data_IF_735803248092
#
_entry.id   IF_735803248092
#
_cell.length_a   1.000
_cell.length_b   1.000
_cell.length_c   1.000
_cell.angle_alpha   90.00
_cell.angle_beta   90.00
_cell.angle_gamma   90.00
#
_symmetry.space_group_name_H-M   'P 1'
#
loop_
_entity.id
_entity.type
_entity.pdbx_description
1 polymer ?
#
# COMPACT_ATOMS: atom_id res chain seq x y z
N UNK A 1 -18.80 -0.48 -31.49
CA UNK A 1 -18.63 -1.54 -30.23
C UNK A 1 -18.51 -2.63 -30.67
N UNK A 2 -17.38 -2.79 -29.81
CA UNK A 2 -15.70 -4.15 -29.81
C UNK A 2 -14.69 -3.80 -29.88
N UNK A 3 -13.66 -3.12 -29.33
CA UNK A 3 -12.08 -3.09 -29.03
C UNK A 3 -11.95 -2.54 -28.00
N UNK A 4 -12.64 -3.35 -26.98
CA UNK A 4 -11.62 -3.40 -26.17
C UNK A 4 -10.74 -4.55 -25.81
N UNK A 5 -10.32 -5.31 -26.70
CA UNK A 5 -9.59 -6.53 -26.73
C UNK A 5 -8.39 -6.07 -25.70
N UNK A 6 -8.29 -6.92 -24.92
CA UNK A 6 -6.65 -7.78 -24.81
C UNK A 6 -5.77 -6.56 -24.27
N UNK A 7 -6.11 -5.36 -23.32
CA UNK A 7 -4.74 -5.00 -22.80
C UNK A 7 -3.88 -5.78 -21.95
N UNK A 8 -3.05 -6.06 -22.59
CA UNK A 8 -2.39 -7.02 -21.97
C UNK A 8 -1.64 -6.35 -20.13
N UNK A 9 -2.41 -6.48 -19.27
CA UNK A 9 -1.40 -5.76 -18.37
C UNK A 9 -0.19 -6.46 -17.78
N UNK A 10 0.74 -5.73 -18.01
CA UNK A 10 2.00 -5.67 -17.10
C UNK A 10 1.85 -5.93 -16.07
N UNK A 11 3.03 -7.19 -15.76
CA UNK A 11 3.28 -7.40 -14.23
C UNK A 11 4.77 -8.03 -13.58
N UNK A 12 4.82 -7.57 -12.25
CA UNK A 12 6.18 -7.77 -11.56
C UNK A 12 6.26 -9.08 -10.55
N UNK A 13 7.09 -9.65 -10.24
CA UNK A 13 6.72 -10.47 -9.48
C UNK A 13 6.78 -10.35 -8.10
N UNK A 14 6.18 -10.77 -7.11
CA UNK A 14 5.38 -10.94 -5.82
C UNK A 14 7.01 -11.12 -5.05
N UNK A 15 7.70 -11.82 -5.54
CA UNK A 15 8.82 -12.29 -4.81
C UNK A 15 8.16 -13.89 -3.99
N UNK A 16 6.75 -14.36 -4.42
CA UNK A 16 6.37 -15.44 -3.81
C UNK A 16 5.66 -16.41 -5.30
N UNK A 17 6.38 -17.50 -6.29
CA UNK A 17 6.15 -18.04 -6.80
C UNK A 17 4.33 -18.34 -6.75
N UNK A 18 3.87 -19.12 -5.42
CA UNK A 18 2.26 -19.08 -5.12
C UNK A 18 1.73 -17.80 -5.71
N UNK A 19 2.52 -17.04 -4.86
CA UNK A 19 1.31 -16.20 -5.38
C UNK A 19 1.03 -15.19 -6.76
N UNK A 20 2.66 -15.56 -7.02
CA UNK A 20 2.32 -15.44 -8.48
C UNK A 20 1.91 -16.01 -9.60
N UNK A 21 1.56 -17.33 -9.42
CA UNK A 21 0.57 -18.03 -10.06
C UNK A 21 -0.78 -17.87 -9.53
N UNK A 22 -1.14 -17.70 -8.35
CA UNK A 22 -2.52 -17.02 -8.14
C UNK A 22 -2.81 -16.02 -8.55
N UNK A 23 -2.28 -14.68 -8.83
CA UNK A 23 -2.41 -13.93 -9.35
C UNK A 23 -2.28 -13.73 -11.12
N UNK A 24 -2.17 -14.63 -11.75
CA UNK A 24 -1.96 -14.92 -13.32
C UNK A 24 -0.68 -14.19 -13.79
N UNK A 25 0.23 -14.23 -12.95
CA UNK A 25 2.14 -14.02 -13.59
C UNK A 25 2.32 -12.57 -12.67
N UNK A 26 1.85 -12.07 -11.16
CA UNK A 26 2.49 -11.70 -10.58
C UNK A 26 1.90 -10.42 -9.76
N UNK A 27 1.65 -9.19 -9.64
CA UNK A 27 1.36 -7.77 -9.28
C UNK A 27 1.16 -7.09 -10.64
N UNK A 28 0.15 -6.52 -10.74
CA UNK A 28 -0.46 -5.86 -11.77
C UNK A 28 0.39 -4.38 -11.53
N UNK A 29 0.88 -3.72 -12.01
CA UNK A 29 1.54 -2.36 -13.06
C UNK A 29 -0.19 -1.75 -13.11
N UNK A 30 0.86 -0.36 -12.38
CA UNK A 30 -0.32 0.77 -12.55
C UNK A 30 -1.83 0.47 -12.35
N UNK A 31 -2.10 -0.06 -10.57
CA UNK A 31 -2.82 -0.31 -10.30
C UNK A 31 -2.68 -0.26 -8.82
N UNK A 32 -3.89 -0.08 -7.88
CA UNK A 32 -3.88 0.54 -6.36
C UNK A 32 -4.64 -0.59 -5.82
N UNK A 33 -3.66 -1.62 -5.03
CA UNK A 33 -3.71 -2.78 -4.14
C UNK A 33 -3.88 -2.71 -2.74
N UNK A 34 -4.93 -3.56 -2.31
CA UNK A 34 -5.10 -3.51 -0.63
C UNK A 34 -4.38 -5.16 -0.44
N UNK A 35 -3.70 -5.12 0.08
CA UNK A 35 -3.60 -6.31 0.77
C UNK A 35 -3.53 -6.27 2.32
N UNK A 36 -4.52 -7.00 2.73
CA UNK A 36 -5.26 -6.99 3.84
C UNK A 36 -4.98 -8.75 4.47
N UNK A 37 -5.28 -8.67 5.96
CA UNK A 37 -5.43 -9.94 6.99
C UNK A 37 -4.86 -9.86 8.06
N UNK A 38 -4.89 -11.12 9.43
CA UNK A 38 -4.64 -10.83 10.29
C UNK A 38 -3.57 -10.11 10.97
N UNK A 39 -3.35 -9.76 11.93
CA UNK A 39 -2.09 -9.27 12.59
C UNK A 39 -0.85 -10.48 12.20
N UNK A 40 0.53 -10.38 12.36
CA UNK A 40 1.64 -11.16 12.03
C UNK A 40 1.43 -12.27 10.78
N UNK A 41 0.24 -12.26 9.79
CA UNK A 41 0.12 -12.85 8.82
C UNK A 41 0.64 -12.60 7.58
N UNK A 42 2.01 -11.69 7.61
CA UNK A 42 3.03 -11.80 6.60
C UNK A 42 2.47 -11.00 5.54
N UNK A 43 2.06 -9.86 5.79
CA UNK A 43 1.57 -8.80 4.98
C UNK A 43 2.87 -7.87 4.32
N UNK A 44 3.39 -7.22 5.36
CA UNK A 44 4.53 -6.57 5.51
C UNK A 44 5.44 -7.42 4.87
N UNK A 45 5.73 -8.49 4.88
CA UNK A 45 6.79 -9.41 4.25
C UNK A 45 6.51 -9.51 3.08
N UNK A 46 5.73 -9.91 2.49
CA UNK A 46 4.87 -9.16 0.85
C UNK A 46 5.67 -8.63 0.37
N UNK A 47 4.89 -7.33 1.10
CA UNK A 47 5.23 -5.94 0.60
C UNK A 47 6.68 -5.55 -0.01
N UNK A 48 7.22 -5.67 1.54
CA UNK A 48 9.05 -5.65 1.39
C UNK A 48 9.46 -6.61 0.36
N UNK A 49 9.12 -8.42 -0.02
CA UNK A 49 9.62 -8.53 -1.00
C UNK A 49 9.33 -8.29 -2.71
N UNK A 50 7.84 -7.58 -2.43
CA UNK A 50 7.81 -6.66 -3.82
C UNK A 50 8.40 -5.85 -4.37
N UNK A 51 8.91 -4.97 -3.43
CA UNK A 51 9.75 -3.53 -3.16
C UNK A 51 11.15 -4.05 -3.64
N UNK A 52 11.48 -5.16 -3.30
CA UNK A 52 13.02 -5.89 -3.94
C UNK A 52 12.91 -6.67 -4.96
N UNK A 53 12.00 -6.85 -5.34
CA UNK A 53 11.63 -7.27 -7.04
C UNK A 53 11.84 -6.34 -7.90
N UNK A 54 10.99 -4.93 -7.64
CA UNK A 54 10.74 -3.71 -8.54
C UNK A 54 12.61 -3.00 -8.72
N UNK A 55 13.07 -3.37 -7.36
CA UNK A 55 14.41 -3.04 -7.09
C UNK A 55 15.46 -3.45 -8.58
N UNK A 56 14.83 -5.13 -8.26
CA UNK A 56 16.25 -6.39 -9.07
C UNK A 56 15.47 -5.93 -10.51
N UNK A 57 14.68 -5.23 -10.64
CA UNK A 57 14.06 -4.88 -12.25
C UNK A 57 14.47 -3.82 -12.73
N UNK A 58 15.13 -2.56 -11.89
CA UNK A 58 15.62 -1.60 -12.11
C UNK A 58 14.86 -0.41 -11.83
N UNK A 59 13.80 -0.51 -10.93
CA UNK A 59 12.61 0.32 -10.78
C UNK A 59 12.83 0.91 -9.37
N UNK A 60 12.23 1.70 -8.98
CA UNK A 60 12.14 2.67 -8.33
C UNK A 60 10.76 1.75 -6.72
N UNK A 61 11.27 2.03 -5.62
CA UNK A 61 10.30 1.69 -4.48
C UNK A 61 10.06 2.30 -3.59
N UNK A 62 9.00 3.36 -3.09
CA UNK A 62 8.71 3.98 -1.91
C UNK A 62 8.12 3.09 -0.76
N UNK A 63 8.57 3.56 0.40
CA UNK A 63 7.56 3.41 2.05
C UNK A 63 7.36 4.04 2.78
N UNK A 64 5.80 4.16 2.64
CA UNK A 64 5.11 5.31 3.68
C UNK A 64 4.74 4.61 4.72
N UNK A 65 5.52 4.65 5.78
CA UNK A 65 5.16 3.83 6.93
C UNK A 65 4.88 4.34 8.11
N UNK A 66 3.36 4.25 8.60
CA UNK A 66 2.79 4.88 9.19
C UNK A 66 2.56 3.81 10.85
N UNK A 67 3.46 2.79 10.61
CA UNK A 67 3.50 2.08 12.03
C UNK A 67 5.28 2.51 12.55
N UNK A 68 5.47 3.01 11.73
CA UNK A 68 7.18 3.29 12.36
C UNK A 68 8.20 2.11 12.49
N UNK A 69 7.87 1.41 12.12
CA UNK A 69 8.59 0.31 12.30
C UNK A 69 9.50 -0.91 11.26
N UNK A 70 10.03 0.06 10.04
CA UNK A 70 10.32 -0.56 9.15
C UNK A 70 12.21 -0.88 9.67
N UNK A 71 12.35 -2.03 9.31
CA UNK A 71 13.69 -2.59 9.55
C UNK A 71 14.99 -2.78 8.52
N UNK A 72 15.78 -1.48 8.22
CA UNK A 72 16.48 -1.86 7.55
C UNK A 72 17.28 -3.31 7.43
N UNK A 73 17.61 -3.55 8.24
CA UNK A 73 18.32 -5.19 8.67
C UNK A 73 17.42 -6.55 8.08
N UNK A 74 16.22 -6.27 8.05
CA UNK A 74 15.54 -7.76 8.07
C UNK A 74 15.05 -7.16 6.72
N UNK A 75 14.95 -5.90 5.89
CA UNK A 75 14.70 -5.62 4.49
C UNK A 75 16.03 -6.21 3.29
N UNK A 76 16.96 -5.92 4.30
CA UNK A 76 18.26 -6.36 3.17
C UNK A 76 18.31 -7.95 3.38
N UNK A 77 17.75 -8.72 3.95
CA UNK A 77 18.01 -10.41 4.23
C UNK A 77 16.86 -10.77 3.72
N UNK A 78 15.71 -9.87 3.00
CA UNK A 78 14.67 -10.25 1.80
C UNK A 78 14.69 -10.00 0.59
N UNK A 79 16.23 -9.24 0.10
CA UNK A 79 16.84 -9.03 -0.42
C UNK A 79 16.73 -7.46 -1.12
N UNK A 80 16.18 -6.37 -0.30
CA UNK A 80 15.39 -5.38 -0.78
C UNK A 80 16.87 -4.27 -0.37
N UNK A 81 17.20 -3.03 -0.95
CA UNK A 81 18.25 -2.30 -0.84
C UNK A 81 17.50 -1.03 -0.26
N UNK A 82 17.56 -0.66 1.02
CA UNK A 82 17.35 0.19 1.80
C UNK A 82 18.10 1.63 1.30
N UNK A 83 18.99 1.69 1.22
CA UNK A 83 19.81 2.85 0.78
C UNK A 83 19.13 3.14 -0.47
N UNK A 84 18.75 2.67 -1.60
CA UNK A 84 17.61 2.88 -2.56
C UNK A 84 16.20 3.33 -2.58
N UNK A 85 15.84 2.82 -1.05
CA UNK A 85 14.28 3.24 -0.54
C UNK A 85 14.34 4.17 -0.57
N UNK A 86 13.07 5.24 -1.10
CA UNK A 86 12.55 6.09 -0.70
C UNK A 86 11.52 5.48 0.84
N UNK A 87 11.92 6.52 1.68
CA UNK A 87 11.04 5.89 3.38
C UNK A 87 10.55 7.82 3.64
N UNK A 88 9.41 7.56 3.97
CA UNK A 88 8.42 8.88 4.74
C UNK A 88 7.89 8.27 5.66
N UNK A 89 7.95 8.88 6.81
CA UNK A 89 7.22 8.34 8.03
C UNK A 89 6.17 9.77 8.86
N UNK A 90 4.91 9.65 7.79
CA UNK A 90 4.26 10.90 8.19
C UNK A 90 3.62 10.85 9.34
N UNK A 91 3.26 11.96 9.96
CA UNK A 91 2.55 11.91 11.33
C UNK A 91 0.82 12.06 11.42
N UNK A 92 0.54 12.19 10.40
CA UNK A 92 -1.26 12.25 9.76
C UNK A 92 -1.60 11.82 8.59
N UNK A 93 -2.42 11.15 8.75
CA UNK A 93 -3.43 10.40 7.42
C UNK A 93 -3.10 11.18 6.45
N UNK A 94 -3.44 12.50 5.99
CA UNK A 94 -3.19 14.11 5.43
C UNK A 94 -2.36 13.99 4.81
N UNK A 95 -1.03 14.18 5.43
CA UNK A 95 0.11 14.19 5.14
C UNK A 95 0.51 12.72 4.40
N UNK A 96 0.37 12.01 4.68
CA UNK A 96 0.99 10.37 3.95
C UNK A 96 0.33 10.33 3.13
N UNK A 97 -0.98 10.84 2.64
CA UNK A 97 -2.05 10.54 1.40
C UNK A 97 -1.51 11.35 0.17
N UNK A 98 -0.88 12.98 0.62
CA UNK A 98 -0.50 13.89 0.19
C UNK A 98 0.52 13.59 -0.89
N UNK A 99 2.16 13.08 0.24
CA UNK A 99 3.44 12.20 -0.28
C UNK A 99 3.00 11.09 -1.40
N UNK A 100 2.02 9.99 -1.00
CA UNK A 100 1.48 9.24 -1.77
C UNK A 100 1.06 9.68 -3.08
N UNK A 101 0.26 10.78 -3.02
CA UNK A 101 -0.22 11.27 -4.61
C UNK A 101 0.84 12.05 -5.21
N UNK A 102 1.79 12.87 -5.12
CA UNK A 102 2.86 13.54 -5.27
C UNK A 102 3.94 12.33 -5.91
N UNK A 103 4.02 11.12 -5.09
CA UNK A 103 5.37 10.62 -5.32
C UNK A 103 4.43 9.54 -6.98
N UNK A 104 3.36 9.54 -6.45
CA UNK A 104 2.81 8.69 -7.72
C UNK A 104 2.38 9.16 -9.27
N UNK A 105 1.91 10.54 -9.01
CA UNK A 105 1.69 11.40 -10.24
C UNK A 105 3.31 11.84 -10.63
N UNK A 106 4.43 11.45 -9.75
CA UNK A 106 5.78 11.92 -10.29
C UNK A 106 6.29 11.16 -11.75
N UNK A 107 5.44 10.28 -11.57
CA UNK A 107 6.28 9.41 -13.04
C UNK A 107 8.08 9.00 -12.74
N UNK A 108 8.20 8.92 -11.84
CA UNK A 108 9.52 8.47 -10.90
C UNK A 108 9.53 7.18 -10.38
N UNK A 109 8.25 7.01 -9.85
CA UNK A 109 8.22 5.39 -9.45
C UNK A 109 7.19 4.48 -9.77
N UNK A 110 7.83 2.95 -9.68
CA UNK A 110 6.98 1.72 -10.03
C UNK A 110 6.01 1.38 -9.11
N UNK A 111 6.69 1.25 -8.00
CA UNK A 111 5.71 0.59 -6.32
C UNK A 111 5.75 1.36 -4.99
N UNK A 112 4.69 1.70 -4.71
CA UNK A 112 4.38 2.63 -3.46
C UNK A 112 3.81 1.59 -2.23
N UNK A 113 4.53 1.47 -1.37
CA UNK A 113 3.77 1.05 -0.26
C UNK A 113 3.49 1.61 0.75
N UNK A 114 2.05 1.66 1.32
CA UNK A 114 1.59 2.22 2.72
C UNK A 114 1.32 1.38 3.75
N UNK A 115 1.97 1.10 4.97
CA UNK A 115 1.95 0.21 5.85
C UNK A 115 1.75 0.96 7.06
N UNK A 116 0.60 1.05 7.73
CA UNK A 116 -0.55 0.62 7.77
C UNK A 116 -1.68 1.12 7.38
N UNK A 117 -2.58 0.59 6.49
CA UNK A 117 -4.21 1.75 6.72
C UNK A 117 -4.52 2.19 8.15
N UNK A 118 -4.41 0.62 8.89
CA UNK A 118 -4.52 0.78 10.25
C UNK A 118 -3.98 1.99 11.47
N UNK A 119 -3.13 2.16 11.20
CA UNK A 119 -2.24 3.23 11.46
C UNK A 119 -2.45 4.29 10.99
N UNK A 120 -3.06 5.21 10.23
CA UNK A 120 -3.49 5.91 9.99
C UNK A 120 -4.23 6.96 10.90
N UNK A 121 -3.72 8.40 11.54
CA UNK A 121 -4.85 9.02 12.06
C UNK A 121 -5.29 9.93 11.69
N UNK A 122 -6.00 10.28 11.18
CA UNK A 122 -6.75 11.88 10.71
C UNK A 122 -6.15 12.72 11.96
N UNK A 123 -6.03 14.15 10.98
CA UNK A 123 -5.14 15.25 11.46
C UNK A 123 -6.58 15.89 12.68
N UNK A 124 -7.38 15.98 12.13
CA UNK A 124 -8.92 16.56 12.95
C UNK A 124 -9.17 15.31 14.36
N UNK A 125 -8.55 14.47 14.11
CA UNK A 125 -8.71 13.08 15.25
C UNK A 125 -7.67 13.24 15.95
N UNK A 126 -5.85 13.59 15.23
CA UNK A 126 -4.55 13.84 15.96
C UNK A 126 -4.88 15.32 17.03
N UNK A 127 -5.65 16.21 16.51
CA UNK A 127 -5.20 17.62 16.76
C UNK A 127 -6.54 17.38 18.13
N UNK A 128 -7.43 16.37 18.16
CA UNK A 128 -8.63 16.71 18.94
C UNK A 128 -8.37 16.18 20.19
N UNK A 129 -8.80 16.55 21.79
CA UNK A 129 -8.76 16.43 22.39
C UNK A 129 -9.58 14.62 23.07
N UNK A 130 -8.70 14.15 24.10
CA UNK A 130 -8.92 12.79 24.37
C UNK A 130 -9.75 12.33 24.26
N UNK A 131 -10.98 11.88 23.80
CA UNK A 131 -12.08 11.17 24.22
C UNK A 131 -13.19 11.70 23.13
N UNK A 132 -12.60 12.71 22.09
CA UNK A 132 -13.71 12.87 21.36
C UNK A 132 -13.91 11.55 20.06
N UNK A 133 -15.20 10.83 19.79
CA UNK A 133 -14.87 9.90 19.00
C UNK A 133 -14.82 10.75 17.40
N UNK A 134 -13.88 10.30 16.35
CA UNK A 134 -13.56 10.67 15.14
C UNK A 134 -14.33 9.37 14.00
N UNK A 135 -15.29 8.58 14.23
CA UNK A 135 -15.76 7.55 14.03
C UNK A 135 -16.11 7.97 12.38
N UNK A 136 -15.84 7.26 11.58
CA UNK A 136 -15.97 7.62 9.78
C UNK A 136 -15.09 8.69 9.22
N UNK A 137 -13.92 9.18 10.08
CA UNK A 137 -13.15 10.32 9.44
C UNK A 137 -12.33 9.70 8.56
N UNK A 138 -11.48 8.37 8.59
CA UNK A 138 -10.47 7.69 8.44
C UNK A 138 -11.38 7.33 6.44
N UNK A 139 -12.40 6.82 6.83
CA UNK A 139 -13.26 6.14 5.15
C UNK A 139 -13.50 8.26 4.55
N UNK A 140 -13.71 8.96 5.07
CA UNK A 140 -14.03 10.43 4.36
C UNK A 140 -13.12 10.71 3.81
N UNK A 141 -11.66 10.48 4.16
CA UNK A 141 -11.03 10.45 3.81
C UNK A 141 -10.06 9.44 2.53
N UNK A 142 -10.05 8.96 3.13
CA UNK A 142 -9.89 7.49 1.67
C UNK A 142 -10.58 7.81 0.59
N UNK A 143 -11.82 7.47 0.52
CA UNK A 143 -12.97 7.50 -0.37
C UNK A 143 -12.60 8.23 -1.78
N UNK A 144 -12.34 9.73 -1.50
CA UNK A 144 -12.22 10.65 -2.53
C UNK A 144 -10.70 10.72 -2.81
N UNK A 145 -10.07 10.00 -1.73
CA UNK A 145 -8.42 10.09 -2.39
C UNK A 145 -8.30 9.03 -3.12
N UNK A 146 -8.63 7.67 -2.77
CA UNK A 146 -8.69 6.36 -3.85
C UNK A 146 -8.78 7.10 -4.98
N UNK A 147 -10.38 7.24 -5.38
CA UNK A 147 -10.71 7.54 -6.75
C UNK A 147 -10.01 8.63 -7.64
N UNK A 148 -9.12 9.57 -6.95
CA UNK A 148 -8.33 10.18 -7.95
C UNK A 148 -6.81 9.43 -7.37
N UNK A 149 -6.39 8.67 -7.19
CA UNK A 149 -5.32 7.49 -6.39
C UNK A 149 -5.07 6.46 -8.06
N UNK A 150 -6.15 6.48 -8.24
CA UNK A 150 -6.33 4.88 -9.54
C UNK A 150 -6.60 5.43 -10.54
N UNK A 151 -6.62 6.70 -11.11
CA UNK A 151 -7.18 7.40 -12.08
C UNK A 151 -5.20 7.97 -12.43
N UNK A 152 -4.48 8.42 -11.27
CA UNK A 152 -2.69 8.73 -11.23
C UNK A 152 -2.49 7.12 -11.77
N UNK A 153 -2.32 6.33 -11.14
CA UNK A 153 -2.09 5.15 -10.96
C UNK A 153 -2.05 4.08 -12.21
N UNK A 154 -3.30 4.70 -13.37
CA UNK A 154 -3.55 3.92 -14.62
C UNK A 154 -2.70 4.62 -15.79
N UNK A 155 -2.30 6.16 -14.75
CA UNK A 155 -2.00 7.21 -16.27
C UNK A 155 -0.50 6.74 -15.87
N UNK A 156 0.23 6.88 -14.85
CA UNK A 156 1.87 6.79 -14.56
C UNK A 156 2.72 5.53 -14.87
N UNK A 157 1.61 4.29 -15.06
CA UNK A 157 2.12 3.07 -14.55
C UNK A 157 2.40 2.57 -12.91
N UNK A 158 2.47 3.66 -12.07
CA UNK A 158 2.91 3.33 -10.34
C UNK A 158 1.80 2.57 -10.04
N UNK A 159 2.46 1.25 -9.32
CA UNK A 159 1.22 0.48 -8.82
C UNK A 159 1.55 0.89 -6.85
N UNK A 160 0.39 0.95 -6.26
CA UNK A 160 0.01 1.45 -4.76
C UNK A 160 -0.15 0.09 -4.19
N UNK A 161 0.17 -0.30 -3.75
CA UNK A 161 -0.02 -1.22 -2.39
C UNK A 161 -0.24 -0.79 -0.71
N UNK A 162 -1.93 -0.81 -0.54
CA UNK A 162 -2.40 -0.35 1.19
C UNK A 162 -2.16 -1.82 1.56
N UNK A 163 -1.70 -1.79 2.98
CA UNK A 163 -1.44 -3.11 3.84
C UNK A 163 -2.56 -2.69 4.68
N UNK A 164 -3.58 -3.60 4.74
CA UNK A 164 -4.62 -3.36 5.81
C UNK A 164 -4.77 -4.53 7.16
N UNK A 165 -5.15 -4.35 8.42
CA UNK A 165 -5.57 -5.30 9.04
C UNK A 165 -7.15 -5.49 9.81
N UNK A 166 -7.05 -7.10 9.43
CA UNK A 166 -8.50 -7.34 10.28
C UNK A 166 -8.37 -7.19 11.19
N UNK A 167 -9.60 -6.83 11.53
CA UNK A 167 -9.96 -7.14 13.36
C UNK A 167 -11.13 -7.74 13.59
N UNK A 168 -10.95 -9.08 14.40
CA UNK A 168 -12.42 -9.54 15.02
C UNK A 168 -13.31 -8.47 15.69
N UNK A 169 -14.54 -8.63 15.35
CA UNK A 169 -15.41 -7.51 15.94
C UNK A 169 -15.84 -8.83 17.26
N UNK A 170 -15.39 -8.55 18.66
CA UNK A 170 -15.76 -9.34 19.83
C UNK A 170 -16.82 -8.83 19.80
N UNK A 171 -17.69 -9.72 19.42
CA UNK A 171 -19.82 -9.90 20.04
C UNK A 171 -20.00 -9.93 18.54
N UNK A 172 -19.57 -10.30 17.45
CA UNK A 172 -20.40 -10.79 16.44
C UNK A 172 -20.36 -12.22 16.18
N UNK A 173 -21.26 -13.47 16.41
CA UNK A 173 -21.18 -14.48 16.32
C UNK A 173 -20.66 -15.10 14.79
N UNK A 174 -20.98 -14.05 14.12
CA UNK A 174 -20.33 -14.53 12.44
C UNK A 174 -20.32 -13.36 11.92
N UNK A 175 -19.08 -13.16 11.16
CA UNK A 175 -18.71 -11.53 10.14
C UNK A 175 -17.22 -11.03 10.72
N UNK A 176 -16.57 -11.04 9.86
CA UNK A 176 -15.15 -10.27 9.77
C UNK A 176 -15.18 -9.04 8.95
N UNK A 177 -14.79 -8.17 9.93
CA UNK A 177 -15.79 -6.21 9.37
C UNK A 177 -13.79 -6.44 9.01
N UNK A 178 -13.80 -5.73 7.79
CA UNK A 178 -12.60 -4.83 7.32
C UNK A 178 -12.54 -3.30 7.24
#
# INVERSE_FOLDING_TARGET
MGEKANQVIERFPSGSIALDVSLGGGIPLGRVIELYGFESSGKTLIATKAMAEVQKLGGTAALIDFEMAFDPGFARKLGLNPDELIISQPETMEDGLTVVEELAGSNALDLIVVDSVAAMVPKAEFEAEVGKQTMALQARVMSPFLRKLIGTCAKTGCTVIFINQLRDNVGVMYGVTV
#
